data_IF_480783823868
#
_entry.id   IF_480783823868
#
_cell.length_a   1.000
_cell.length_b   1.000
_cell.length_c   1.000
_cell.angle_alpha   90.00
_cell.angle_beta   90.00
_cell.angle_gamma   90.00
#
_symmetry.space_group_name_H-M   'P 1'
#
loop_
_entity.id
_entity.type
_entity.pdbx_description
1 polymer ?
#
# COMPACT_ATOMS: atom_id res chain seq x y z
N UNK A 1 7.11 -2.43 -12.32
CA UNK A 1 6.34 -1.06 -13.06
C UNK A 1 4.96 -0.89 -12.05
N UNK A 2 5.04 -2.07 -11.13
CA UNK A 2 3.84 -2.02 -10.09
C UNK A 2 3.85 -0.97 -8.98
N UNK A 3 4.37 0.30 -8.90
CA UNK A 3 4.26 0.70 -8.08
C UNK A 3 3.95 2.34 -8.50
N UNK A 4 4.39 2.47 -9.58
CA UNK A 4 3.63 4.12 -10.48
C UNK A 4 1.93 3.90 -9.92
N UNK A 5 2.23 5.24 -10.19
CA UNK A 5 0.70 5.96 -9.82
C UNK A 5 0.54 6.43 -8.10
N UNK A 6 1.47 6.45 -7.64
CA UNK A 6 1.73 6.79 -6.05
C UNK A 6 2.43 7.78 -6.29
N UNK A 7 2.45 9.17 -5.00
CA UNK A 7 3.31 10.06 -5.06
C UNK A 7 3.73 9.31 -3.90
N UNK A 8 5.24 9.61 -3.01
CA UNK A 8 6.46 8.92 -2.37
C UNK A 8 5.42 8.81 -0.75
N UNK A 9 4.92 10.16 -0.57
CA UNK A 9 4.60 10.64 0.95
C UNK A 9 3.20 9.02 1.17
N UNK A 10 2.27 8.39 -0.03
CA UNK A 10 1.49 7.89 -0.07
C UNK A 10 2.23 6.32 -0.13
N UNK A 11 3.07 6.44 -0.65
CA UNK A 11 4.00 4.90 -0.77
C UNK A 11 4.61 4.46 0.58
N UNK A 12 4.72 5.46 1.26
CA UNK A 12 5.27 5.18 2.68
C UNK A 12 4.17 5.12 3.56
N UNK A 13 2.96 5.71 3.10
CA UNK A 13 1.67 5.38 4.26
C UNK A 13 1.46 4.06 4.12
N UNK A 14 1.14 3.66 2.34
CA UNK A 14 0.59 2.19 2.05
C UNK A 14 1.52 1.09 2.88
N UNK A 15 2.58 1.13 2.69
CA UNK A 15 3.68 0.32 3.25
C UNK A 15 3.40 0.27 4.73
N UNK A 16 3.17 0.87 5.49
CA UNK A 16 3.22 1.19 7.21
C UNK A 16 2.08 0.73 6.95
N UNK A 17 0.63 0.88 6.62
CA UNK A 17 -0.26 -0.30 6.81
C UNK A 17 -0.19 -1.67 6.46
N UNK A 18 0.31 -2.21 5.19
CA UNK A 18 0.74 -3.29 5.07
C UNK A 18 1.50 -3.95 5.96
N UNK A 19 2.58 -3.41 6.56
CA UNK A 19 3.56 -4.45 7.50
C UNK A 19 3.00 -3.98 8.90
N UNK A 20 1.72 -3.20 9.16
CA UNK A 20 1.35 -3.18 10.67
C UNK A 20 0.13 -4.67 10.31
N UNK A 21 -0.71 -4.49 9.02
CA UNK A 21 -1.02 -6.00 8.50
C UNK A 21 -1.09 -7.33 9.16
N UNK A 22 0.32 -6.94 8.02
CA UNK A 22 0.98 -8.44 7.84
C UNK A 22 1.88 -9.24 9.23
N UNK A 23 2.10 -7.86 9.49
CA UNK A 23 2.94 -8.34 11.39
C UNK A 23 1.45 -8.46 12.57
N UNK A 24 1.00 -8.23 11.98
CA UNK A 24 -0.57 -8.44 13.51
C UNK A 24 -1.03 -9.66 12.53
N UNK A 25 -1.23 -10.65 11.15
CA UNK A 25 -1.55 -11.65 10.98
C UNK A 25 -0.65 -12.90 11.27
N UNK A 26 0.70 -12.27 10.82
CA UNK A 26 1.71 -13.46 11.35
C UNK A 26 1.56 -13.63 12.86
N UNK A 27 1.82 -12.47 13.55
CA UNK A 27 2.12 -13.14 14.71
C UNK A 27 0.25 -13.64 15.34
N UNK A 28 -0.77 -13.46 14.73
CA UNK A 28 -1.93 -14.06 15.44
C UNK A 28 -1.77 -15.54 15.13
N UNK A 29 -1.22 -15.95 13.54
CA UNK A 29 -0.82 -17.12 13.12
C UNK A 29 0.32 -17.77 14.13
N UNK A 30 0.93 -17.17 14.73
CA UNK A 30 2.41 -17.55 15.90
C UNK A 30 2.02 -18.06 16.95
N UNK A 31 0.93 -16.94 17.58
CA UNK A 31 -0.05 -17.46 18.87
C UNK A 31 -1.04 -18.23 19.09
N UNK A 32 -1.59 -18.54 17.66
CA UNK A 32 -2.28 -19.66 17.54
C UNK A 32 -1.60 -20.98 17.93
N UNK A 33 -0.56 -21.06 17.06
CA UNK A 33 0.45 -22.17 16.76
C UNK A 33 1.05 -22.31 18.39
N UNK A 34 1.84 -21.61 19.19
CA UNK A 34 2.09 -21.71 20.10
C UNK A 34 1.02 -22.07 21.50
N UNK A 35 -0.46 -21.81 21.28
CA UNK A 35 -1.56 -22.23 21.79
C UNK A 35 -1.62 -23.55 21.69
N UNK A 36 -1.55 -24.38 20.71
CA UNK A 36 -2.10 -25.28 20.18
C UNK A 36 -0.70 -26.69 21.05
N UNK A 37 0.28 -25.71 21.05
CA UNK A 37 1.66 -26.54 21.52
C UNK A 37 1.55 -26.33 22.62
N UNK A 38 1.04 -25.72 22.83
CA UNK A 38 0.56 -25.57 24.89
C UNK A 38 -0.16 -26.31 25.41
N UNK A 39 -1.35 -26.74 24.54
CA UNK A 39 -2.81 -27.62 25.07
C UNK A 39 -1.97 -28.74 24.76
N UNK A 40 -1.25 -29.41 23.45
CA UNK A 40 -0.71 -30.56 23.32
C UNK A 40 0.44 -31.37 24.62
N UNK A 41 0.98 -30.08 25.48
CA UNK A 41 1.89 -30.61 26.32
C UNK A 41 1.39 -30.95 27.47
N UNK A 42 0.34 -31.25 27.67
CA UNK A 42 -0.31 -31.86 29.00
C UNK A 42 0.29 -31.72 30.46
N UNK A 43 1.38 -30.30 30.72
CA UNK A 43 1.79 -30.10 31.68
C UNK A 43 1.24 -28.78 31.57
N UNK A 44 0.56 -27.98 32.32
CA UNK A 44 -0.13 -26.97 32.59
C UNK A 44 0.68 -26.75 34.24
N UNK A 45 1.07 -25.54 34.03
CA UNK A 45 1.60 -24.63 35.52
C UNK A 45 1.56 -23.42 35.19
N UNK A 46 1.41 -22.46 35.72
CA UNK A 46 1.28 -21.16 36.05
C UNK A 46 2.48 -20.31 35.35
N UNK A 47 3.40 -20.91 35.31
CA UNK A 47 5.03 -20.73 35.08
C UNK A 47 4.97 -21.10 33.93
N UNK A 48 4.21 -21.89 32.92
CA UNK A 48 4.31 -22.32 31.45
C UNK A 48 3.06 -21.48 31.40
N UNK A 49 2.45 -21.11 31.43
CA UNK A 49 1.17 -20.08 31.02
C UNK A 49 1.88 -18.35 30.66
N UNK A 50 2.57 -18.08 32.06
CA UNK A 50 3.12 -17.12 31.80
C UNK A 50 4.08 -17.13 30.91
N UNK A 51 5.05 -17.79 30.77
CA UNK A 51 6.22 -18.18 29.68
C UNK A 51 5.38 -17.89 28.09
N UNK A 52 4.03 -18.62 28.03
CA UNK A 52 3.39 -18.44 26.36
C UNK A 52 3.12 -17.09 26.45
N UNK A 53 2.78 -16.51 27.30
CA UNK A 53 2.26 -14.68 27.28
C UNK A 53 3.80 -13.98 27.06
N UNK A 54 4.53 -14.00 27.47
CA UNK A 54 5.73 -13.21 27.43
C UNK A 54 6.50 -13.60 26.14
N UNK A 55 6.46 -15.33 25.66
CA UNK A 55 6.63 -15.31 24.46
C UNK A 55 6.27 -14.87 23.19
N UNK A 56 4.49 -14.88 23.28
CA UNK A 56 3.57 -14.24 22.57
C UNK A 56 3.98 -12.60 22.18
N UNK A 57 4.04 -12.01 23.25
CA UNK A 57 4.20 -10.73 23.41
C UNK A 57 5.50 -10.40 22.67
N UNK A 58 6.81 -11.25 22.91
CA UNK A 58 8.42 -10.64 22.22
C UNK A 58 8.22 -11.24 21.09
N UNK A 59 7.42 -12.01 20.24
CA UNK A 59 7.15 -12.54 18.97
C UNK A 59 6.20 -11.54 18.27
N UNK A 60 5.37 -10.18 18.66
CA UNK A 60 5.03 -9.34 17.73
C UNK A 60 6.23 -8.11 17.37
N UNK A 61 7.31 -7.95 18.48
CA UNK A 61 8.02 -7.07 18.71
C UNK A 61 9.25 -7.34 17.55
N UNK A 62 9.96 -9.11 17.60
CA UNK A 62 10.81 -9.71 16.90
C UNK A 62 9.97 -10.03 15.36
N UNK A 63 9.13 -9.42 15.06
CA UNK A 63 8.06 -9.82 13.49
C UNK A 63 7.66 -8.56 13.42
N UNK A 64 7.33 -6.79 14.15
CA UNK A 64 7.67 -5.78 13.65
C UNK A 64 9.13 -5.52 13.28
N UNK A 65 9.92 -5.74 13.57
CA UNK A 65 11.34 -4.99 13.53
C UNK A 65 11.73 -5.81 12.43
N UNK A 66 11.57 -7.16 12.34
CA UNK A 66 11.97 -7.69 11.07
C UNK A 66 11.48 -7.37 9.88
N UNK A 67 10.22 -7.06 10.01
CA UNK A 67 9.33 -6.38 8.71
C UNK A 67 9.45 -4.75 8.55
N UNK A 68 9.71 -4.12 9.71
CA UNK A 68 10.24 -3.03 9.47
C UNK A 68 11.48 -2.34 8.80
N UNK A 69 12.22 -3.80 9.29
CA UNK A 69 14.20 -3.52 8.91
C UNK A 69 14.24 -4.11 6.93
N UNK A 70 13.14 -4.95 6.73
CA UNK A 70 13.26 -5.76 5.21
C UNK A 70 11.90 -4.46 4.76
N UNK A 71 11.30 -3.94 4.69
CA UNK A 71 10.46 -2.81 4.27
C UNK A 71 11.69 -1.67 4.54
N UNK A 72 12.63 -1.43 4.97
CA UNK A 72 13.20 0.25 5.00
C UNK A 72 14.49 -0.10 4.32
N UNK A 73 15.22 -1.68 4.26
CA UNK A 73 16.27 -1.85 3.66
C UNK A 73 15.87 -2.10 1.79
N UNK A 74 15.09 -3.15 2.03
CA UNK A 74 14.90 -3.71 0.75
C UNK A 74 13.94 -2.86 -0.26
N UNK A 75 12.75 -1.95 0.33
CA UNK A 75 12.11 -1.49 -0.96
C UNK A 75 11.99 -0.06 -0.84
N UNK A 76 12.16 0.61 0.53
CA UNK A 76 12.81 2.46 0.66
C UNK A 76 13.15 2.71 -0.63
N UNK A 77 14.20 2.58 -1.18
CA UNK A 77 14.59 2.96 -2.78
C UNK A 77 13.89 2.73 -4.08
N UNK A 78 13.08 1.66 -3.98
CA UNK A 78 12.54 1.27 -5.14
C UNK A 78 10.67 1.93 -4.62
N UNK A 79 10.64 2.65 -3.56
CA UNK A 79 9.47 3.67 -3.40
C UNK A 79 9.72 4.90 -3.43
N UNK A 80 10.45 5.02 -3.04
CA UNK A 80 11.31 6.82 -3.68
C UNK A 80 11.36 6.69 -5.19
N UNK A 81 12.07 5.76 -5.63
CA UNK A 81 12.14 6.19 -7.18
C UNK A 81 10.81 6.18 -8.03
N UNK A 82 10.21 5.25 -7.78
CA UNK A 82 8.36 5.18 -8.24
C UNK A 82 7.75 6.21 -8.22
N UNK A 83 7.63 6.76 -6.84
CA UNK A 83 7.00 7.88 -6.24
C UNK A 83 7.39 9.48 -6.44
N UNK A 84 8.59 9.63 -7.19
CA UNK A 84 9.56 10.66 -7.37
C UNK A 84 8.57 10.37 -9.14
N UNK A 85 9.33 9.46 -9.82
CA UNK A 85 8.71 9.48 -11.28
C UNK A 85 7.14 10.01 -10.78
N UNK A 86 6.11 9.61 -10.54
CA UNK A 86 4.97 9.45 -10.16
C UNK A 86 4.84 10.74 -10.30
N UNK A 87 5.22 11.48 -9.38
CA UNK A 87 5.17 12.95 -8.96
C UNK A 87 5.51 14.09 -9.96
N UNK A 88 6.75 14.15 -10.98
CA UNK A 88 6.95 14.11 -11.96
C UNK A 88 6.41 14.81 -12.87
N UNK A 89 5.79 13.14 -13.20
CA UNK A 89 4.29 13.03 -13.93
C UNK A 89 3.19 14.07 -13.77
N UNK A 90 2.60 13.84 -12.65
CA UNK A 90 1.76 14.63 -11.78
C UNK A 90 1.65 16.18 -12.25
N UNK A 91 3.27 16.65 -11.88
CA UNK A 91 3.58 17.98 -12.21
C UNK A 91 3.72 18.53 -13.38
N UNK A 92 4.12 17.61 -14.34
CA UNK A 92 4.42 17.94 -15.91
C UNK A 92 2.85 17.79 -16.22
N UNK A 93 1.72 17.16 -15.96
CA UNK A 93 0.44 17.14 -16.45
C UNK A 93 -0.62 18.24 -15.63
N UNK A 94 0.04 18.71 -15.26
CA UNK A 94 -0.82 20.22 -14.29
C UNK A 94 -1.61 19.72 -12.84
N UNK A 95 -1.18 18.50 -11.97
CA UNK A 95 -1.77 18.68 -10.69
C UNK A 95 -1.54 19.64 -10.20
N UNK A 96 -2.53 20.04 -8.97
CA UNK A 96 -2.29 21.08 -8.20
C UNK A 96 -1.62 20.18 -6.65
N UNK A 97 -1.70 18.90 -6.50
CA UNK A 97 -1.47 18.79 -4.99
C UNK A 97 -0.54 16.87 -5.45
N UNK A 98 0.47 17.32 -6.45
CA UNK A 98 1.43 15.93 -6.64
C UNK A 98 1.73 15.30 -5.62
N UNK A 99 1.90 15.53 -4.51
CA UNK A 99 2.65 15.02 -3.38
C UNK A 99 1.43 14.21 -2.48
N UNK A 100 0.22 13.96 -3.21
CA UNK A 100 -1.62 13.47 -2.13
C UNK A 100 -1.47 12.52 -3.11
N UNK A 101 -1.59 12.99 -4.33
CA UNK A 101 -1.98 11.53 -5.01
C UNK A 101 -1.82 10.17 -4.93
N UNK A 102 -2.57 9.71 -5.17
CA UNK A 102 -2.59 7.91 -4.96
C UNK A 102 -3.82 7.57 -5.79
N UNK A 103 -2.88 7.10 -7.02
CA UNK A 103 -4.07 5.96 -8.07
C UNK A 103 -3.72 5.26 -8.39
N UNK A 104 -2.58 4.30 -7.47
CA UNK A 104 -2.27 2.73 -7.48
C UNK A 104 -3.58 2.31 -7.75
N UNK A 105 -4.64 2.17 -6.77
CA UNK A 105 -5.68 1.26 -6.69
C UNK A 105 -6.37 1.43 -8.27
N UNK A 106 -6.37 2.40 -8.92
CA UNK A 106 -7.06 2.81 -10.19
C UNK A 106 -6.25 2.69 -11.82
N UNK A 107 -5.16 2.09 -11.29
CA UNK A 107 -4.20 2.09 -12.24
C UNK A 107 -4.12 0.17 -12.67
N UNK A 108 -5.27 -0.05 -11.38
CA UNK A 108 -5.01 -2.05 -11.43
C UNK A 108 -6.89 -2.33 -11.68
N UNK A 109 -6.97 -2.43 -12.49
CA UNK A 109 -8.51 -2.62 -12.70
C UNK A 109 -8.45 -4.24 -13.90
N UNK A 110 -8.74 -4.93 -13.38
CA UNK A 110 -9.26 -6.29 -13.52
C UNK A 110 -9.14 -6.73 -15.47
N UNK A 111 -8.62 -5.78 -16.17
CA UNK A 111 -8.47 -6.25 -17.49
C UNK A 111 -6.78 -5.40 -17.73
N UNK A 112 -6.38 -4.88 -16.86
CA UNK A 112 -4.58 -4.22 -17.31
C UNK A 112 -4.62 -2.93 -16.77
N UNK A 113 -3.67 -2.02 -17.35
CA UNK A 113 -3.38 -0.51 -16.71
C UNK A 113 -4.64 0.65 -17.76
N UNK A 114 -5.71 0.64 -17.31
CA UNK A 114 -6.70 1.52 -17.68
C UNK A 114 -6.10 3.10 -17.38
N UNK A 115 -5.34 4.10 -18.30
CA UNK A 115 -5.30 5.02 -17.33
C UNK A 115 -6.49 6.07 -18.25
N UNK A 116 -7.32 5.72 -17.77
CA UNK A 116 -8.29 7.29 -18.35
C UNK A 116 -8.14 8.32 -17.25
N UNK A 117 -8.84 9.02 -17.62
CA UNK A 117 -9.16 10.44 -17.17
C UNK A 117 -10.14 10.43 -16.61
N UNK A 118 -11.09 9.79 -16.78
CA UNK A 118 -12.76 9.58 -16.42
C UNK A 118 -12.82 8.47 -14.86
N UNK A 119 -11.56 7.59 -15.01
CA UNK A 119 -11.57 6.85 -13.83
C UNK A 119 -10.74 7.68 -12.82
N UNK A 120 -9.53 8.64 -12.75
CA UNK A 120 -9.19 8.93 -11.72
C UNK A 120 -10.10 10.32 -11.35
N UNK A 121 -10.55 10.75 -11.64
CA UNK A 121 -11.38 11.90 -11.50
C UNK A 121 -12.40 12.53 -10.08
N UNK A 122 -12.98 11.09 -9.98
CA UNK A 122 -13.85 11.02 -8.75
C UNK A 122 -12.94 10.50 -7.13
N UNK A 123 -11.37 10.76 -7.46
CA UNK A 123 -10.44 10.39 -6.40
C UNK A 123 -9.76 11.45 -6.52
N UNK A 124 -9.33 11.97 -7.52
CA UNK A 124 -8.31 13.45 -7.39
C UNK A 124 -8.14 13.89 -6.50
N UNK A 125 -7.34 14.49 -5.69
CA UNK A 125 -6.81 15.46 -4.82
C UNK A 125 -6.58 17.10 -5.44
N UNK A 126 -7.25 18.14 -5.28
CA UNK A 126 -6.98 19.06 -5.53
C UNK A 126 -8.13 19.30 -6.97
N UNK A 127 -8.09 20.58 -7.48
CA UNK A 127 -8.43 21.22 -9.21
C UNK A 127 -8.34 19.73 -10.13
N UNK A 128 -9.11 19.54 -10.98
CA UNK A 128 -8.90 18.69 -12.78
C UNK A 128 -8.27 19.51 -13.51
N UNK A 129 -6.82 18.76 -13.53
CA UNK A 129 -5.79 19.32 -14.79
C UNK A 129 -6.79 19.69 -15.93
N UNK A 130 -7.21 18.51 -16.46
CA UNK A 130 -7.98 18.64 -17.79
C UNK A 130 -9.69 19.05 -17.58
N UNK A 131 -10.07 19.45 -18.38
CA UNK A 131 -11.82 20.11 -18.59
C UNK A 131 -12.44 19.40 -18.33
N UNK A 132 -14.07 19.41 -18.14
CA UNK A 132 -14.96 18.45 -17.59
C UNK A 132 -15.27 17.58 -19.32
N UNK A 133 -15.12 18.13 -20.65
CA UNK A 133 -15.34 17.87 -21.85
C UNK A 133 -14.37 17.59 -22.70
N UNK A 134 -13.19 16.60 -21.49
CA UNK A 134 -11.76 16.66 -22.74
C UNK A 134 -11.88 15.63 -23.25
N UNK A 135 -13.14 14.31 -23.22
CA UNK A 135 -13.30 13.18 -23.92
C UNK A 135 -14.28 13.47 -25.36
N UNK A 136 -14.82 14.79 -25.16
CA UNK A 136 -15.99 14.62 -25.90
C UNK A 136 -15.54 15.58 -27.39
N UNK A 137 -14.35 16.18 -27.31
CA UNK A 137 -13.90 17.22 -28.15
C UNK A 137 -13.09 16.08 -29.39
N UNK A 138 -12.90 14.81 -28.87
CA UNK A 138 -12.29 13.72 -30.31
C UNK A 138 -13.81 13.48 -30.95
N UNK A 139 -14.65 12.86 -31.01
CA UNK A 139 -15.81 12.75 -31.45
C UNK A 139 -16.39 13.86 -32.32
N UNK A 140 -15.94 15.75 -32.17
CA UNK A 140 -16.20 16.29 -33.47
C UNK A 140 -15.44 16.40 -34.52
N UNK A 141 -14.19 16.15 -34.23
CA UNK A 141 -12.89 16.71 -35.04
C UNK A 141 -13.02 15.12 -36.19
N UNK A 142 -13.52 13.90 -35.62
CA UNK A 142 -14.11 12.38 -36.55
C UNK A 142 -15.33 12.64 -36.99
N UNK A 143 -16.21 13.44 -36.89
CA UNK A 143 -17.36 13.73 -37.86
C UNK A 143 -17.46 14.43 -38.85
N UNK A 144 -15.89 15.29 -39.09
CA UNK A 144 -15.86 15.77 -39.82
C UNK A 144 -14.83 15.75 -41.20
N UNK A 145 -14.27 14.45 -40.93
CA UNK A 145 -13.38 14.00 -42.29
C UNK A 145 -14.25 12.30 -42.87
#
# INVERSE_FOLDING_TARGET
IYEMGRSIKMGYKAIMIQTYYFTLITWGVIAILMLLFYIFKFSYSWDSFLRLIIWTFWGIFGVGTLMGFVNYFGYKKSYENFGTLSEQIFKKLGFECPEEQDFYNDFLTDDGVQISVMKYRNKLKGQDPYPEDYFDKKRTVETLN
#
